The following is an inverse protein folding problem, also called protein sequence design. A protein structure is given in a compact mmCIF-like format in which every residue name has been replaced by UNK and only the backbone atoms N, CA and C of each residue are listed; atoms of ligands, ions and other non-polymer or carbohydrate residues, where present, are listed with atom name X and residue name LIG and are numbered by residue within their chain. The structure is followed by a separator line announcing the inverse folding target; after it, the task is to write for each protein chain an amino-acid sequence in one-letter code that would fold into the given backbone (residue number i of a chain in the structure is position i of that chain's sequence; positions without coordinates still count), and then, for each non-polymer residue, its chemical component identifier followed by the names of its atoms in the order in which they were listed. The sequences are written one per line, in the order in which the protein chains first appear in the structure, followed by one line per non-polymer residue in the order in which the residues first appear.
data_IF_653396045131
#
_entry.id   IF_653396045131
#
_cell.length_a   1.000
_cell.length_b   1.000
_cell.length_c   1.000
_cell.angle_alpha   90.00
_cell.angle_beta   90.00
_cell.angle_gamma   90.00
#
_symmetry.space_group_name_H-M   'P 1'
#
loop_
_entity.id
_entity.type
_entity.pdbx_description
1 polymer ?
#
# COMPACT_ATOMS: atom_id res chain seq x y z
N UNK A 1 25.21 0.95 -10.81
CA UNK A 1 26.81 1.13 -11.97
C UNK A 1 26.09 3.07 -12.48
N UNK A 2 24.74 3.03 -13.25
CA UNK A 2 24.50 4.11 -14.07
C UNK A 2 24.33 5.17 -12.64
N UNK A 3 23.85 5.07 -11.53
CA UNK A 3 24.10 6.02 -10.39
C UNK A 3 25.62 6.99 -10.14
N UNK A 4 26.62 5.97 -10.65
CA UNK A 4 28.22 6.49 -10.53
C UNK A 4 28.31 7.86 -11.09
N UNK A 5 27.91 6.96 -12.59
CA UNK A 5 27.97 8.50 -13.85
C UNK A 5 27.02 9.46 -13.96
N UNK A 6 25.90 9.07 -13.77
CA UNK A 6 24.64 10.43 -13.59
C UNK A 6 23.19 9.84 -13.05
N UNK A 7 22.79 10.52 -12.48
CA UNK A 7 21.80 10.39 -11.41
C UNK A 7 20.67 10.59 -12.37
N UNK A 8 20.16 11.50 -13.19
CA UNK A 8 19.00 11.84 -14.23
C UNK A 8 18.97 10.55 -15.14
N UNK A 9 20.10 9.97 -15.66
CA UNK A 9 19.96 8.34 -16.13
C UNK A 9 19.67 7.66 -15.51
N UNK A 10 19.63 7.09 -13.95
CA UNK A 10 19.00 6.52 -13.41
C UNK A 10 17.41 6.52 -13.36
N UNK A 11 17.34 7.80 -12.84
CA UNK A 11 15.67 8.52 -13.65
C UNK A 11 14.72 7.97 -14.84
N UNK A 12 15.93 8.27 -15.46
CA UNK A 12 15.43 8.39 -17.41
C UNK A 12 14.87 6.61 -17.39
N UNK A 13 16.10 5.72 -16.94
CA UNK A 13 16.04 4.10 -17.49
C UNK A 13 14.68 4.25 -16.09
N UNK A 14 14.34 4.30 -14.82
CA UNK A 14 13.26 4.35 -14.44
C UNK A 14 12.00 4.15 -14.78
N UNK A 15 11.80 5.76 -15.44
CA UNK A 15 10.99 6.36 -16.42
C UNK A 15 10.31 5.35 -17.44
N UNK A 16 11.76 5.17 -18.38
CA UNK A 16 11.55 4.38 -19.18
C UNK A 16 11.00 3.10 -19.28
N UNK A 17 11.22 2.47 -18.31
CA UNK A 17 10.57 0.49 -18.07
C UNK A 17 9.54 1.34 -16.96
N UNK A 18 9.40 2.03 -16.35
CA UNK A 18 7.39 2.36 -15.92
C UNK A 18 6.59 2.57 -17.47
N UNK A 19 6.97 3.39 -18.50
CA UNK A 19 6.88 3.59 -19.87
C UNK A 19 6.22 2.22 -20.50
N UNK A 20 7.12 1.39 -20.80
CA UNK A 20 7.05 0.00 -21.22
C UNK A 20 6.19 -0.74 -20.37
N UNK A 21 5.99 -0.63 -18.90
CA UNK A 21 4.78 -1.49 -18.64
C UNK A 21 3.61 -0.96 -18.37
N UNK A 22 2.95 0.20 -19.32
CA UNK A 22 1.45 0.90 -19.42
C UNK A 22 1.36 0.05 -20.57
N UNK A 23 1.02 -1.19 -20.38
CA UNK A 23 0.41 -1.79 -21.89
C UNK A 23 -0.71 -1.44 -22.35
N UNK A 24 -1.92 -0.80 -21.59
CA UNK A 24 -2.65 0.01 -22.36
C UNK A 24 -2.72 1.11 -22.57
N UNK A 25 -1.74 1.94 -22.76
CA UNK A 25 -1.05 3.15 -22.72
C UNK A 25 -0.51 2.64 -24.55
N UNK A 26 0.11 1.57 -24.49
CA UNK A 26 0.90 1.38 -25.79
C UNK A 26 -0.04 0.80 -26.40
N UNK A 27 -0.68 -0.08 -26.39
CA UNK A 27 -2.22 -0.50 -27.35
C UNK A 27 -2.44 0.69 -28.01
N UNK A 28 -2.90 1.51 -26.94
CA UNK A 28 -3.97 2.73 -27.50
C UNK A 28 -3.29 3.61 -28.93
N UNK A 29 -1.70 3.28 -28.90
CA UNK A 29 -0.90 3.96 -30.10
C UNK A 29 -0.40 3.02 -31.36
N UNK A 30 -0.65 1.49 -30.72
CA UNK A 30 -0.58 0.22 -32.01
C UNK A 30 1.02 -0.43 -31.57
N UNK A 31 1.40 -0.04 -30.45
CA UNK A 31 2.75 -0.11 -29.78
C UNK A 31 2.82 -0.87 -28.97
N UNK A 32 1.99 -2.00 -28.86
CA UNK A 32 1.58 -2.74 -27.57
C UNK A 32 2.58 -4.13 -27.57
N UNK A 33 3.24 -4.60 -28.98
CA UNK A 33 4.20 -5.48 -29.16
C UNK A 33 5.45 -4.72 -27.92
N UNK A 34 5.34 -3.94 -27.68
CA UNK A 34 6.30 -3.18 -26.61
C UNK A 34 6.73 -3.50 -25.27
N UNK A 35 5.21 -3.91 -25.12
CA UNK A 35 4.88 -3.57 -23.35
C UNK A 35 5.60 -4.63 -22.63
N UNK A 36 5.74 -4.51 -21.64
CA UNK A 36 6.62 -5.53 -20.60
C UNK A 36 5.31 -5.69 -19.79
N UNK A 37 4.81 -6.87 -20.31
CA UNK A 37 3.59 -7.15 -19.64
C UNK A 37 3.48 -8.70 -19.48
N UNK A 38 4.99 -9.33 -18.93
CA UNK A 38 5.07 -10.48 -19.31
C UNK A 38 3.67 -11.51 -19.03
N UNK A 39 4.09 -12.83 -19.07
CA UNK A 39 3.43 -14.35 -18.00
C UNK A 39 3.40 -14.33 -16.97
N UNK A 40 2.40 -14.44 -15.84
CA UNK A 40 2.23 -14.36 -14.59
C UNK A 40 2.95 -16.16 -14.13
N UNK A 41 2.91 -17.04 -14.91
CA UNK A 41 3.00 -18.36 -14.54
C UNK A 41 3.34 -18.98 -16.35
N UNK A 42 4.38 -19.88 -16.08
CA UNK A 42 4.54 -20.62 -17.39
C UNK A 42 3.84 -21.37 -18.24
N UNK A 43 2.14 -21.84 -18.00
CA UNK A 43 1.07 -22.52 -18.06
C UNK A 43 0.01 -21.91 -18.83
N UNK A 44 0.12 -20.20 -18.81
CA UNK A 44 -1.47 -19.82 -19.04
C UNK A 44 -0.42 -18.20 -19.54
N UNK A 45 -1.19 -17.58 -20.35
CA UNK A 45 -0.90 -15.80 -20.78
C UNK A 45 -1.32 -15.06 -20.00
N UNK A 46 -1.53 -15.70 -18.67
CA UNK A 46 -2.32 -14.90 -17.09
C UNK A 46 -1.07 -13.64 -16.94
N UNK A 47 -1.15 -12.30 -17.11
CA UNK A 47 -0.30 -11.59 -16.86
C UNK A 47 -0.15 -11.26 -15.54
N UNK A 48 0.80 -10.48 -15.08
CA UNK A 48 1.14 -9.98 -13.60
C UNK A 48 0.33 -8.88 -13.57
N UNK A 49 -0.35 -9.57 -12.28
CA UNK A 49 -1.47 -8.43 -11.53
C UNK A 49 -0.67 -7.07 -10.80
N UNK A 50 0.18 -7.56 -10.70
CA UNK A 50 1.09 -6.93 -9.93
C UNK A 50 2.85 -6.42 -10.95
N UNK A 51 2.47 -5.67 -11.90
CA UNK A 51 3.40 -5.53 -13.00
C UNK A 51 4.53 -4.64 -12.16
N UNK A 52 5.35 -5.95 -12.25
CA UNK A 52 6.76 -5.34 -11.09
C UNK A 52 7.44 -3.97 -12.03
N UNK A 53 7.77 -4.05 -13.36
CA UNK A 53 8.30 -3.27 -14.56
C UNK A 53 7.86 -1.77 -13.90
N UNK A 54 6.14 -1.59 -13.76
CA UNK A 54 5.30 -0.82 -13.67
C UNK A 54 5.25 0.15 -12.17
N UNK A 55 5.01 -1.07 -10.83
CA UNK A 55 5.49 -0.70 -9.77
C UNK A 55 6.81 -0.30 -9.07
N UNK A 56 7.82 -0.88 -9.67
CA UNK A 56 9.54 -0.35 -9.35
C UNK A 56 9.27 1.17 -9.15
N UNK A 57 8.89 1.87 -10.03
CA UNK A 57 8.62 3.57 -10.07
C UNK A 57 8.48 3.66 -8.41
N UNK A 58 7.33 3.24 -7.53
CA UNK A 58 6.91 3.95 -6.59
C UNK A 58 8.31 3.44 -5.54
N UNK A 59 8.72 2.26 -5.60
CA UNK A 59 9.70 1.30 -4.77
C UNK A 59 10.96 2.48 -5.11
N UNK A 60 11.40 2.82 -6.23
CA UNK A 60 12.57 3.22 -6.57
C UNK A 60 12.44 4.51 -5.86
N UNK A 61 11.16 5.25 -6.57
CA UNK A 61 11.00 6.76 -5.74
C UNK A 61 11.24 6.67 -4.08
N UNK A 62 10.94 5.83 -3.61
CA UNK A 62 11.14 5.74 -1.96
C UNK A 62 12.65 5.36 -1.41
N UNK A 63 13.40 4.48 -2.37
CA UNK A 63 14.58 4.39 -2.29
C UNK A 63 15.30 5.15 -2.70
N UNK A 64 14.89 6.36 -3.27
CA UNK A 64 15.74 7.77 -3.81
C UNK A 64 15.84 8.51 -2.30
N UNK A 65 14.44 8.78 -2.23
CA UNK A 65 14.27 9.44 -0.75
C UNK A 65 15.38 9.43 0.51
N UNK A 66 15.39 7.31 0.56
CA UNK A 66 16.06 6.90 1.54
C UNK A 66 17.82 7.00 1.65
N UNK A 67 17.69 7.03 0.77
CA UNK A 67 19.73 7.24 0.22
C UNK A 67 19.87 8.64 -0.49
N UNK A 68 19.14 9.78 0.08
CA UNK A 68 19.31 11.10 -0.67
C UNK A 68 19.11 11.68 -1.74
N UNK A 69 18.81 10.87 -2.64
CA UNK A 69 19.12 11.35 -4.38
C UNK A 69 17.97 12.28 -4.38
N UNK A 70 16.87 12.37 -3.90
CA UNK A 70 15.55 12.90 -4.21
C UNK A 70 15.46 14.02 -2.26
N UNK A 71 15.78 14.86 -2.66
CA UNK A 71 15.54 15.87 -1.08
C UNK A 71 13.97 15.95 -0.81
N UNK A 72 13.97 16.21 0.32
CA UNK A 72 12.86 16.06 1.36
C UNK A 72 11.71 16.85 0.74
N UNK A 73 10.54 16.56 0.59
CA UNK A 73 9.54 17.78 0.42
C UNK A 73 9.69 18.49 1.19
N UNK A 74 9.10 19.99 0.93
CA UNK A 74 8.99 21.29 1.91
C UNK A 74 7.82 20.87 2.79
N UNK A 75 7.28 21.26 3.68
CA UNK A 75 6.50 20.82 5.00
C UNK A 75 5.61 22.46 4.61
N UNK A 76 5.03 22.67 4.01
CA UNK A 76 4.03 23.88 3.63
C UNK A 76 2.29 23.74 3.50
N UNK A 77 1.53 24.64 4.25
CA UNK A 77 0.14 24.41 3.99
C UNK A 77 -0.58 24.33 2.68
N UNK A 78 0.14 25.15 1.71
CA UNK A 78 -0.26 24.77 0.38
C UNK A 78 0.02 23.25 -0.29
N UNK A 79 0.95 22.35 -0.08
CA UNK A 79 0.88 21.28 -0.76
C UNK A 79 0.67 19.98 0.59
N UNK A 80 0.66 20.41 1.57
CA UNK A 80 -0.72 19.65 2.57
C UNK A 80 -1.96 20.10 1.84
N UNK A 81 -2.04 21.10 1.64
CA UNK A 81 -3.40 21.11 0.69
C UNK A 81 -4.09 20.45 -0.42
N UNK A 82 -3.26 20.34 -1.05
CA UNK A 82 -2.74 19.81 -2.40
C UNK A 82 -2.66 18.29 -1.95
N UNK A 83 -2.17 17.70 -1.28
CA UNK A 83 -2.15 16.37 -0.90
C UNK A 83 -3.29 15.70 -0.39
N UNK A 84 -3.82 16.90 0.67
CA UNK A 84 -5.25 16.22 0.99
C UNK A 84 -6.70 16.48 0.08
N UNK A 85 -6.78 17.15 -0.66
CA UNK A 85 -7.47 17.60 -1.85
C UNK A 85 -7.17 16.05 -2.58
N UNK A 86 -6.14 15.79 -3.18
CA UNK A 86 -6.00 14.34 -3.98
C UNK A 86 -6.41 13.81 -3.68
N UNK A 87 -6.48 12.73 -1.94
CA UNK A 87 -6.74 11.92 -1.62
C UNK A 87 -7.86 11.97 -1.14
N UNK A 88 -8.52 13.05 -0.89
CA UNK A 88 -10.11 12.94 -0.42
C UNK A 88 -10.78 13.03 -1.93
N UNK A 89 -10.30 13.41 -3.08
CA UNK A 89 -11.85 13.39 -4.26
C UNK A 89 -10.94 12.01 -4.53
N UNK A 90 -9.96 11.15 -4.11
CA UNK A 90 -9.78 9.90 -4.43
C UNK A 90 -11.27 9.29 -3.67
N UNK A 91 -11.31 9.37 -2.93
CA UNK A 91 -12.69 8.46 -1.93
C UNK A 91 -13.91 8.26 -2.94
N UNK A 92 -14.27 8.68 -3.44
CA UNK A 92 -15.75 8.76 -4.70
C UNK A 92 -15.26 7.70 -5.75
N UNK A 93 -13.94 8.07 -6.59
CA UNK A 93 -13.39 7.67 -7.27
C UNK A 93 -12.38 6.15 -7.39
N UNK A 94 -12.68 5.83 -5.85
CA UNK A 94 -12.31 4.30 -5.62
C UNK A 94 -13.00 3.32 -6.05
N UNK A 95 -12.04 1.95 -5.88
CA UNK A 95 -13.44 0.46 -6.33
C UNK A 95 -14.60 0.65 -5.48
N UNK A 96 -14.54 0.88 -4.00
CA UNK A 96 -14.99 0.75 -2.65
C UNK A 96 -15.79 2.02 -3.17
N UNK A 97 -15.65 3.50 -3.13
CA UNK A 97 -16.32 4.28 -3.18
C UNK A 97 -17.65 4.18 -4.21
N UNK A 98 -17.11 3.78 -5.75
CA UNK A 98 -17.58 3.52 -6.63
C UNK A 98 -18.74 2.42 -6.25
N UNK A 99 -18.61 1.18 -5.35
CA UNK A 99 -19.75 0.15 -5.02
C UNK A 99 -20.53 0.43 -4.01
N UNK A 100 -19.95 1.56 -3.16
CA UNK A 100 -20.54 2.25 -2.12
C UNK A 100 -21.54 2.70 -3.03
N UNK A 101 -21.58 4.35 -3.81
CA UNK A 101 -21.96 4.76 -4.12
C UNK A 101 -23.16 4.10 -5.62
N UNK A 102 -22.73 3.41 -6.11
CA UNK A 102 -23.41 2.57 -7.33
C UNK A 102 -24.53 1.38 -6.52
N UNK A 103 -24.15 1.16 -5.31
CA UNK A 103 -25.18 -0.21 -4.77
C UNK A 103 -25.41 -0.42 -3.30
N UNK A 104 -24.82 -0.02 -2.78
CA UNK A 104 -24.86 -0.78 -1.21
C UNK A 104 -24.99 0.72 -0.28
N UNK A 105 -24.41 1.84 -0.10
CA UNK A 105 -24.46 2.76 1.36
C UNK A 105 -25.79 3.65 1.09
N UNK A 106 -25.59 4.48 -0.52
CA UNK A 106 -26.37 5.66 -0.20
C UNK A 106 -27.99 5.47 -1.38
N UNK A 107 -28.22 4.36 -1.90
CA UNK A 107 -29.01 3.20 -2.69
C UNK A 107 -29.16 4.50 -4.16
N UNK A 108 -28.22 5.63 -3.88
CA UNK A 108 -28.00 6.13 -5.32
C UNK A 108 -27.53 5.65 -6.96
N UNK A 109 -28.46 4.85 -7.27
CA UNK A 109 -28.06 4.30 -8.88
C UNK A 109 -28.71 4.95 -9.10
N UNK A 110 -27.24 5.71 -10.06
CA UNK A 110 -27.16 7.14 -10.76
C UNK A 110 -26.83 5.78 -12.28
N UNK A 111 -27.81 6.19 -13.21
CA UNK A 111 -27.54 6.01 -14.33
C UNK A 111 -27.03 7.60 -15.35
N UNK A 112 -25.79 7.19 -15.29
CA UNK A 112 -25.16 8.53 -16.02
C UNK A 112 -24.14 9.32 -14.99
N UNK A 113 -23.77 8.48 -13.89
CA UNK A 113 -22.89 8.96 -12.48
C UNK A 113 -21.65 9.58 -13.43
N UNK A 114 -21.60 10.88 -13.32
CA UNK A 114 -20.32 11.23 -13.83
C UNK A 114 -19.22 10.90 -13.34
N UNK A 115 -19.32 10.52 -12.07
CA UNK A 115 -17.65 9.99 -11.22
C UNK A 115 -17.50 8.58 -12.03
N UNK A 116 -18.58 7.88 -12.16
CA UNK A 116 -18.22 5.96 -12.47
C UNK A 116 -17.71 5.75 -14.07
N UNK A 117 -18.04 7.57 -14.71
CA UNK A 117 -18.37 7.81 -16.43
C UNK A 117 -16.97 8.23 -16.25
N UNK A 118 -16.75 8.81 -15.60
CA UNK A 118 -15.03 9.50 -15.36
C UNK A 118 -14.06 8.82 -15.69
N UNK A 119 -13.99 7.52 -14.33
CA UNK A 119 -13.53 6.61 -13.92
C UNK A 119 -13.72 5.62 -14.49
N UNK A 120 -14.48 5.18 -15.60
CA UNK A 120 -14.57 4.20 -16.71
C UNK A 120 -13.70 4.74 -17.51
N UNK A 121 -13.61 5.77 -18.18
CA UNK A 121 -12.77 6.41 -19.65
C UNK A 121 -11.75 6.51 -19.05
N UNK A 122 -11.17 7.16 -18.10
CA UNK A 122 -9.96 7.41 -17.21
C UNK A 122 -9.18 5.73 -17.15
N UNK A 123 -9.57 4.93 -16.52
CA UNK A 123 -9.34 3.11 -16.70
C UNK A 123 -7.50 3.10 -16.47
N UNK A 124 -6.83 3.82 -18.04
CA UNK A 124 -5.31 3.96 -18.51
C UNK A 124 -4.88 4.70 -17.23
N UNK A 125 -5.14 5.61 -16.37
CA UNK A 125 -4.21 6.46 -15.72
C UNK A 125 -4.37 6.12 -14.43
N UNK A 126 -5.75 4.56 -14.15
CA UNK A 126 -5.27 4.39 -12.76
C UNK A 126 -5.22 3.11 -12.45
N UNK A 127 -5.07 2.06 -13.01
CA UNK A 127 -5.06 0.42 -13.46
C UNK A 127 -3.88 0.73 -12.60
N UNK A 128 -4.28 -0.78 -11.69
CA UNK A 128 -3.64 -1.32 -10.82
C UNK A 128 -2.35 -2.20 -11.13
N UNK A 129 -2.50 -3.00 -12.21
CA UNK A 129 -1.69 -3.73 -12.56
C UNK A 129 -0.34 -2.93 -13.39
N UNK A 130 -0.85 -1.85 -14.19
CA UNK A 130 0.54 -1.56 -15.02
C UNK A 130 0.97 -0.22 -14.26
N UNK A 131 0.35 0.09 -12.89
CA UNK A 131 0.48 1.15 -11.87
C UNK A 131 0.24 2.45 -12.43
N UNK A 132 -0.55 2.94 -12.80
CA UNK A 132 -1.07 4.13 -13.96
C UNK A 132 -0.76 5.03 -13.03
N UNK A 133 -0.47 6.60 -13.80
CA UNK A 133 0.11 7.81 -12.87
C UNK A 133 -0.86 8.53 -12.17
N UNK A 134 -2.21 8.56 -12.23
CA UNK A 134 -3.04 9.02 -11.16
C UNK A 134 -2.79 8.12 -9.80
N UNK A 135 -2.49 6.97 -9.99
CA UNK A 135 -2.56 5.97 -8.70
C UNK A 135 -0.95 6.53 -8.16
N UNK A 136 0.11 6.87 -9.03
CA UNK A 136 1.39 6.75 -8.13
C UNK A 136 1.30 8.55 -7.21
N UNK A 137 0.70 9.43 -8.31
CA UNK A 137 0.29 10.82 -7.12
C UNK A 137 -0.36 10.61 -6.36
N UNK A 138 -2.03 9.96 -6.27
CA UNK A 138 -2.33 9.59 -5.24
C UNK A 138 -1.56 8.57 -3.94
N UNK A 139 -0.61 7.63 -4.42
CA UNK A 139 0.48 6.91 -3.41
C UNK A 139 1.04 8.03 -2.52
N UNK A 140 1.81 9.10 -4.05
CA UNK A 140 2.83 10.11 -3.25
C UNK A 140 2.06 10.76 -2.14
N UNK A 141 0.66 11.45 -2.54
CA UNK A 141 -0.01 12.10 -1.53
C UNK A 141 -0.37 12.06 -0.31
N UNK A 142 -0.53 10.12 -0.40
CA UNK A 142 -1.17 9.57 1.05
C UNK A 142 0.36 9.66 1.87
N UNK A 143 1.65 9.39 0.92
CA UNK A 143 2.52 9.58 2.15
C UNK A 143 3.34 10.39 2.44
N UNK A 144 3.12 11.32 1.66
CA UNK A 144 3.48 12.86 2.45
C UNK A 144 2.51 13.19 3.33
N UNK A 145 1.22 13.19 3.38
CA UNK A 145 0.50 13.13 4.66
C UNK A 145 0.65 12.49 5.70
N UNK A 146 1.07 11.19 5.35
CA UNK A 146 1.69 10.40 6.54
C UNK A 146 2.53 10.81 7.19
N UNK A 147 3.61 11.17 6.26
CA UNK A 147 4.93 11.17 6.88
C UNK A 147 4.77 13.40 7.87
N UNK A 148 4.13 13.62 6.68
CA UNK A 148 3.75 15.26 7.56
C UNK A 148 3.05 14.96 9.45
N UNK A 149 2.38 13.85 9.17
CA UNK A 149 1.57 13.42 10.75
C UNK A 149 2.27 12.84 11.60
N UNK A 150 2.91 11.50 11.04
CA UNK A 150 3.79 11.23 11.72
C UNK A 150 5.18 11.78 12.43
N UNK A 151 5.53 12.66 11.51
CA UNK A 151 6.90 13.29 11.43
C UNK A 151 8.70 12.30 11.38
N UNK A 152 9.24 13.46 11.15
CA UNK A 152 10.48 13.10 10.92
C UNK A 152 10.72 11.55 11.50
N UNK A 153 11.40 10.59 11.00
CA UNK A 153 11.91 9.54 11.94
C UNK A 153 10.55 8.73 12.91
N UNK A 154 9.67 9.35 12.55
CA UNK A 154 8.37 8.73 13.62
C UNK A 154 8.23 9.67 14.85
N UNK A 155 8.57 11.10 15.11
CA UNK A 155 8.85 11.60 16.08
C UNK A 155 7.36 11.57 16.98
N UNK A 156 6.32 12.08 15.86
CA UNK A 156 5.47 12.36 16.60
C UNK A 156 4.16 11.28 17.38
N UNK A 157 5.44 10.06 16.85
CA UNK A 157 4.70 8.75 17.42
C UNK A 157 4.95 8.36 18.63
N UNK A 158 6.59 9.24 19.33
CA UNK A 158 6.98 8.63 20.48
C UNK A 158 6.54 9.28 21.32
N UNK A 159 5.53 8.68 22.38
CA UNK A 159 4.62 9.19 23.77
C UNK A 159 5.84 9.71 24.61
N UNK A 160 5.30 11.12 24.70
CA UNK A 160 5.98 12.25 25.85
C UNK A 160 5.10 12.20 27.04
N UNK A 161 4.40 11.95 27.54
CA UNK A 161 3.20 12.10 28.72
C UNK A 161 3.14 10.92 29.75
N UNK A 162 2.85 11.16 30.77
CA UNK A 162 2.64 10.29 31.69
C UNK A 162 1.09 9.60 32.24
N UNK A 163 0.20 10.05 31.97
CA UNK A 163 -0.84 9.81 31.96
C UNK A 163 -1.41 8.44 31.56
N UNK A 164 -2.76 7.84 31.58
CA UNK A 164 -3.29 6.50 31.32
C UNK A 164 -3.41 6.65 30.16
N UNK A 165 -3.82 7.28 29.33
CA UNK A 165 -3.80 7.94 27.77
C UNK A 165 -2.82 7.30 27.09
N UNK A 166 -1.54 8.27 28.05
CA UNK A 166 0.02 8.15 26.82
C UNK A 166 0.12 6.66 27.44
N UNK A 167 -0.39 5.74 28.52
CA UNK A 167 0.52 4.45 28.68
C UNK A 167 -0.37 3.57 27.93
N UNK A 168 -1.58 3.59 27.24
CA UNK A 168 -2.41 2.82 26.40
C UNK A 168 -1.68 2.90 25.05
N UNK A 169 -1.42 4.69 24.26
CA UNK A 169 -0.85 4.74 23.50
C UNK A 169 0.91 4.32 23.51
N UNK A 170 1.67 4.15 24.09
CA UNK A 170 2.91 3.88 24.04
C UNK A 170 3.05 1.97 24.00
N UNK A 171 2.16 1.43 24.69
CA UNK A 171 1.61 0.34 24.58
C UNK A 171 1.45 -0.25 23.18
N UNK A 172 0.20 0.53 22.57
CA UNK A 172 0.11 0.37 21.14
C UNK A 172 1.19 -0.33 20.09
N UNK A 173 1.80 1.42 20.01
CA UNK A 173 2.79 1.45 19.47
C UNK A 173 3.97 0.33 19.72
N UNK A 174 4.43 0.16 20.87
CA UNK A 174 5.43 -0.93 21.38
C UNK A 174 5.09 -2.30 20.36
N UNK A 175 3.84 -2.97 20.76
CA UNK A 175 2.97 -4.26 19.85
C UNK A 175 3.54 -3.89 18.55
N UNK A 176 2.65 -2.79 17.88
CA UNK A 176 3.30 -2.58 16.20
C UNK A 176 4.84 -2.53 15.74
N UNK A 177 5.32 -1.82 16.54
CA UNK A 177 6.97 -1.87 16.98
C UNK A 177 7.00 -3.16 16.41
N UNK A 178 7.19 -3.69 17.66
CA UNK A 178 7.42 -5.40 17.60
C UNK A 178 6.96 -6.20 16.41
N UNK A 179 5.74 -6.07 15.95
CA UNK A 179 5.01 -6.59 14.54
C UNK A 179 6.58 -6.26 13.65
N UNK A 180 6.79 -5.03 13.38
CA UNK A 180 7.67 -4.46 12.61
C UNK A 180 8.98 -4.78 12.30
N UNK A 181 9.29 -5.32 13.49
CA UNK A 181 10.81 -5.48 13.54
C UNK A 181 10.79 -7.02 13.19
N UNK A 182 9.54 -8.17 14.03
CA UNK A 182 9.54 -9.50 13.04
C UNK A 182 8.69 -9.49 11.39
N UNK A 183 8.86 -8.69 10.95
CA UNK A 183 8.03 -8.31 9.51
C UNK A 183 7.92 -9.41 8.45
N UNK A 184 9.00 -10.11 8.29
CA UNK A 184 9.34 -11.36 7.58
C UNK A 184 8.59 -12.34 7.89
N UNK A 185 8.80 -13.11 9.17
CA UNK A 185 7.96 -14.22 10.07
C UNK A 185 6.32 -14.00 9.93
N UNK A 186 6.42 -12.74 10.50
CA UNK A 186 4.41 -12.34 10.51
C UNK A 186 4.08 -12.54 9.25
N UNK A 187 4.63 -11.25 8.23
CA UNK A 187 4.24 -11.64 6.55
C UNK A 187 4.02 -13.39 6.34
N UNK A 188 5.24 -14.16 6.59
CA UNK A 188 4.97 -15.47 5.56
C UNK A 188 4.06 -15.89 6.59
N UNK A 189 3.63 -15.64 7.97
CA UNK A 189 2.62 -16.46 8.81
C UNK A 189 0.88 -15.84 8.52
N UNK A 190 1.24 -14.14 7.88
CA UNK A 190 0.13 -13.76 7.61
C UNK A 190 -0.45 -14.53 6.10
N UNK A 191 0.12 -14.66 5.33
CA UNK A 191 0.03 -15.53 4.13
C UNK A 191 -0.98 -16.50 4.46
N UNK A 192 -0.25 -17.87 4.95
CA UNK A 192 -1.10 -18.59 5.25
C UNK A 192 -2.35 -18.21 6.17
N UNK A 193 -2.25 -17.39 7.14
CA UNK A 193 -3.38 -17.30 7.97
C UNK A 193 -4.86 -16.83 7.01
N UNK A 194 -4.49 -15.42 6.31
CA UNK A 194 -5.50 -15.12 5.08
C UNK A 194 -6.31 -16.24 4.68
N UNK A 195 -5.81 -17.50 4.26
CA UNK A 195 -6.62 -18.70 3.95
C UNK A 195 -7.76 -18.89 4.71
N UNK A 196 -7.06 -19.41 5.85
CA UNK A 196 -7.90 -19.96 6.36
C UNK A 196 -9.09 -19.21 7.34
N UNK A 197 -8.73 -17.26 7.76
CA UNK A 197 -9.76 -16.87 8.15
C UNK A 197 -10.72 -16.60 6.66
N UNK A 198 -10.05 -16.42 5.69
CA UNK A 198 -11.21 -16.66 4.25
C UNK A 198 -11.90 -17.59 4.55
N UNK A 199 -11.59 -19.04 4.62
CA UNK A 199 -12.59 -20.61 5.06
C UNK A 199 -13.22 -19.82 5.89
N UNK A 200 -13.21 -19.65 6.98
CA UNK A 200 -13.69 -19.15 7.91
C UNK A 200 -15.21 -18.33 7.88
N UNK A 201 -14.77 -17.31 6.87
CA UNK A 201 -16.04 -16.24 6.38
C UNK A 201 -16.66 -16.78 5.70
N UNK A 202 -16.32 -17.71 4.58
CA UNK A 202 -16.69 -18.36 3.81
C UNK A 202 -17.83 -19.96 4.62
N UNK A 203 -17.51 -20.35 5.44
CA UNK A 203 -18.18 -21.68 6.56
C UNK A 203 -19.33 -20.72 7.21
N UNK A 204 -19.06 -19.53 8.04
CA UNK A 204 -20.15 -18.90 8.70
C UNK A 204 -21.04 -17.64 8.28
N UNK A 205 -20.62 -17.46 6.52
CA UNK A 205 -21.19 -16.19 6.07
C UNK A 205 -20.79 -14.85 6.07
N UNK A 206 -21.17 -14.20 5.03
CA UNK A 206 -20.35 -12.41 5.70
C UNK A 206 -21.30 -11.44 5.70
N UNK A 207 -22.50 -11.97 6.37
CA UNK A 207 -23.97 -11.09 6.38
C UNK A 207 -23.48 -10.33 7.32
N UNK A 208 -22.99 -11.43 8.38
CA UNK A 208 -23.12 -10.74 10.17
C UNK A 208 -21.34 -9.79 10.34
N UNK A 209 -21.93 -8.35 10.23
CA UNK A 209 -20.49 -7.76 10.72
C UNK A 209 -19.45 -8.17 11.56
N UNK A 210 -20.06 -8.92 12.82
CA UNK A 210 -19.59 -9.40 13.65
C UNK A 210 -18.79 -10.46 13.16
N UNK A 211 -18.96 -11.34 12.68
CA UNK A 211 -18.01 -12.59 12.07
C UNK A 211 -16.94 -11.65 11.34
N UNK A 212 -17.02 -11.20 10.66
CA UNK A 212 -15.53 -9.81 9.90
C UNK A 212 -15.27 -9.55 11.04
N UNK A 213 -15.29 -8.87 12.15
CA UNK A 213 -14.70 -8.30 13.66
C UNK A 213 -13.93 -9.40 13.88
N UNK A 214 -14.82 -10.14 14.51
CA UNK A 214 -14.06 -11.42 15.32
C UNK A 214 -12.70 -11.91 14.11
N UNK A 215 -12.64 -12.71 13.32
CA UNK A 215 -11.93 -13.02 12.37
C UNK A 215 -10.95 -12.41 12.30
N UNK A 216 -11.04 -10.76 12.01
CA UNK A 216 -10.20 -9.78 11.90
C UNK A 216 -8.95 -9.58 13.38
N UNK A 217 -9.87 -9.40 14.62
CA UNK A 217 -9.01 -9.15 15.97
C UNK A 217 -8.43 -10.55 16.42
N UNK A 218 -8.99 -11.90 15.95
CA UNK A 218 -8.24 -13.33 15.85
C UNK A 218 -6.85 -13.09 15.03
N UNK A 219 -7.24 -12.56 13.73
CA UNK A 219 -5.99 -12.34 13.19
C UNK A 219 -4.87 -11.08 13.92
N UNK A 220 -5.23 -10.36 14.10
CA UNK A 220 -4.32 -8.88 14.81
C UNK A 220 -3.51 -10.22 15.85
N UNK A 221 -4.60 -10.65 16.88
CA UNK A 221 -4.26 -11.30 18.17
C UNK A 221 -2.84 -12.30 17.62
N UNK A 222 -3.08 -13.27 16.59
CA UNK A 222 -2.41 -14.07 15.92
C UNK A 222 -0.98 -13.55 15.52
N UNK A 223 -0.93 -12.37 14.84
CA UNK A 223 0.40 -11.65 14.59
C UNK A 223 0.50 -10.92 15.54
N UNK A 224 0.49 -10.77 16.24
CA UNK A 224 1.06 -10.01 17.53
C UNK A 224 2.07 -11.46 18.18
N UNK A 225 0.84 -12.44 18.35
CA UNK A 225 1.51 -13.47 19.51
C UNK A 225 2.45 -14.06 18.41
N UNK A 226 2.97 -14.45 17.38
CA UNK A 226 4.10 -14.63 16.48
C UNK A 226 5.21 -13.64 16.64
N UNK A 227 4.75 -12.16 16.16
CA UNK A 227 6.10 -11.37 16.45
C UNK A 227 6.66 -11.80 17.77
N UNK A 228 5.72 -11.60 18.72
CA UNK A 228 6.43 -11.86 20.30
C UNK A 228 7.45 -13.26 20.46
N UNK A 229 6.77 -14.11 19.54
CA UNK A 229 7.21 -15.85 20.10
C UNK A 229 8.52 -15.39 19.34
N UNK A 230 8.78 -15.28 18.01
CA UNK A 230 9.74 -15.01 16.86
C UNK A 230 11.00 -13.96 18.13
N UNK A 231 10.47 -12.85 17.93
CA UNK A 231 11.40 -12.17 19.34
C UNK A 231 11.83 -12.59 20.30
N UNK A 232 10.74 -13.81 20.85
CA UNK A 232 11.54 -14.83 21.86
C UNK A 232 12.24 -15.53 21.72
N UNK A 233 12.03 -16.34 21.15
CA UNK A 233 12.97 -17.66 20.44
C UNK A 233 14.59 -16.58 19.74
N UNK A 234 14.88 -15.51 19.12
CA UNK A 234 15.90 -15.06 18.83
C UNK A 234 16.79 -14.34 19.79
N UNK A 235 15.87 -14.05 21.19
CA UNK A 235 16.57 -13.43 22.37
C UNK A 235 17.18 -14.83 22.71
N UNK A 236 16.61 -15.52 22.49
CA UNK A 236 17.65 -17.15 23.09
C UNK A 236 17.48 -17.38 24.67
N UNK A 237 16.44 -17.01 25.41
CA UNK A 237 16.20 -16.17 26.72
C UNK A 237 17.01 -18.25 27.84
N UNK A 238 17.25 -19.28 26.72
CA UNK A 238 17.79 -20.60 27.68
C UNK A 238 18.98 -20.44 27.80
N UNK A 239 19.99 -19.77 26.65
CA UNK A 239 20.94 -19.48 26.60
C UNK A 239 21.99 -18.15 27.77
N UNK A 240 20.81 -17.28 28.62
CA UNK A 240 21.38 -16.52 29.80
C UNK A 240 22.06 -17.53 30.71
N UNK A 241 22.81 -17.66 30.67
CA UNK A 241 23.50 -18.11 32.21
C UNK A 241 23.12 -17.68 33.15
N UNK A 242 22.94 -17.76 34.55
CA UNK A 242 22.28 -17.37 36.33
C UNK A 242 23.31 -16.95 36.28
#
# INVERSE_FOLDING_TARGET
ALSRINLWLTGAVVIAVWLFAQHRILDSVGAGHLALSLPAEPWSDRRWFFNPFGWQLVFFTGFAFMIGWIPKPPVNKWLIGVAALIVIANIPLSNIGVRAINREWFGLVLDGNPVIDWRVDNRIWITKSDFGLFRYIQFLSLAYLSWVLVGVGGARLIVQGTGTAARIWDRIITILMKIGQQSLAVFVFSMVLARFNGFWLDQWGRDATWHTILVNLVGVGLLVAVAYGVGWIKSQPWRVAR
#
